data_IF_350766411741
#
_entry.id   IF_350766411741
#
_cell.length_a   1.000
_cell.length_b   1.000
_cell.length_c   1.000
_cell.angle_alpha   90.00
_cell.angle_beta   90.00
_cell.angle_gamma   90.00
#
_symmetry.space_group_name_H-M   'P 1'
#
loop_
_entity.id
_entity.type
_entity.pdbx_description
1 polymer ?
#
# COMPACT_ATOMS: atom_id res chain seq x y z
N UNK A 1 -54.61 -47.63 -52.06
CA UNK A 1 -54.05 -48.18 -50.81
C UNK A 1 -52.65 -47.75 -49.94
N UNK A 2 -52.99 -46.68 -48.61
CA UNK A 2 -52.01 -46.40 -47.93
C UNK A 2 -50.81 -47.58 -47.85
N UNK A 3 -49.55 -46.47 -47.45
CA UNK A 3 -48.61 -46.76 -46.44
C UNK A 3 -47.46 -45.48 -46.05
N UNK A 4 -48.83 -45.08 -44.72
CA UNK A 4 -47.88 -43.81 -44.13
C UNK A 4 -47.15 -44.16 -43.54
N UNK A 5 -46.09 -43.71 -42.48
CA UNK A 5 -45.20 -43.71 -41.37
C UNK A 5 -43.27 -44.04 -41.98
N UNK A 6 -42.75 -44.14 -41.01
CA UNK A 6 -42.65 -43.14 -40.32
C UNK A 6 -40.92 -42.40 -40.09
N UNK A 7 -40.60 -41.76 -39.97
CA UNK A 7 -38.86 -40.80 -40.18
C UNK A 7 -39.10 -40.57 -38.26
N UNK A 8 -38.36 -41.44 -37.75
CA UNK A 8 -38.03 -40.98 -36.00
C UNK A 8 -37.13 -40.03 -36.62
N UNK A 9 -37.33 -38.93 -36.13
CA UNK A 9 -36.63 -37.89 -35.67
C UNK A 9 -35.36 -37.97 -34.42
N UNK A 10 -34.17 -38.56 -34.61
CA UNK A 10 -33.61 -38.89 -33.33
C UNK A 10 -32.89 -37.15 -32.58
N UNK A 11 -33.64 -36.69 -31.92
CA UNK A 11 -32.91 -35.41 -31.49
C UNK A 11 -31.57 -35.53 -30.66
N UNK A 12 -30.45 -35.02 -31.41
CA UNK A 12 -29.30 -35.21 -30.92
C UNK A 12 -28.71 -34.83 -28.85
N UNK A 13 -28.23 -35.80 -28.19
CA UNK A 13 -28.69 -34.79 -27.37
C UNK A 13 -27.00 -34.00 -26.71
N UNK A 14 -25.97 -34.03 -28.49
CA UNK A 14 -24.68 -33.55 -28.09
C UNK A 14 -25.22 -31.93 -28.20
N UNK A 15 -26.62 -31.52 -28.62
CA UNK A 15 -26.30 -29.54 -28.22
C UNK A 15 -26.67 -29.46 -26.82
N UNK A 16 -26.78 -30.08 -25.99
CA UNK A 16 -27.22 -29.27 -24.38
C UNK A 16 -25.79 -29.30 -23.84
N UNK A 17 -24.55 -30.47 -24.09
CA UNK A 17 -23.50 -30.48 -23.37
C UNK A 17 -22.50 -29.65 -24.13
N UNK A 18 -22.53 -29.21 -25.76
CA UNK A 18 -21.76 -27.77 -25.90
C UNK A 18 -22.33 -26.78 -25.43
N UNK A 19 -24.08 -26.52 -25.69
CA UNK A 19 -24.39 -25.46 -25.19
C UNK A 19 -23.42 -25.04 -23.44
N UNK A 20 -23.70 -25.99 -22.38
CA UNK A 20 -22.92 -26.29 -21.38
C UNK A 20 -21.75 -25.33 -21.41
N UNK A 21 -20.80 -26.32 -22.20
CA UNK A 21 -19.11 -26.20 -22.56
C UNK A 21 -19.13 -24.34 -23.04
N UNK A 22 -19.76 -24.27 -23.98
CA UNK A 22 -19.52 -22.88 -24.59
C UNK A 22 -20.32 -21.63 -23.43
N UNK A 23 -21.23 -21.51 -22.60
CA UNK A 23 -21.39 -20.70 -21.74
C UNK A 23 -20.55 -20.90 -20.12
N UNK A 24 -19.96 -21.83 -19.72
CA UNK A 24 -18.24 -21.82 -19.40
C UNK A 24 -17.43 -21.18 -19.24
N UNK A 25 -17.07 -21.24 -21.02
CA UNK A 25 -15.88 -21.07 -21.56
C UNK A 25 -16.45 -19.23 -21.74
N UNK A 26 -17.43 -19.02 -22.02
CA UNK A 26 -17.47 -17.38 -22.18
C UNK A 26 -17.52 -16.81 -20.54
N UNK A 27 -17.98 -17.27 -19.40
CA UNK A 27 -17.73 -16.87 -18.23
C UNK A 27 -16.05 -16.93 -17.60
N UNK A 28 -15.46 -17.87 -17.98
CA UNK A 28 -13.88 -18.08 -17.79
C UNK A 28 -12.98 -17.26 -18.53
N UNK A 29 -13.33 -16.47 -19.86
CA UNK A 29 -13.16 -15.91 -20.78
C UNK A 29 -13.45 -14.07 -19.85
N UNK A 30 -14.56 -13.83 -19.31
CA UNK A 30 -15.34 -12.64 -19.21
C UNK A 30 -14.31 -12.57 -17.09
N UNK A 31 -14.12 -13.72 -16.62
CA UNK A 31 -13.25 -13.39 -15.55
C UNK A 31 -11.68 -12.83 -15.66
N UNK A 32 -11.32 -13.61 -16.26
CA UNK A 32 -9.52 -13.37 -17.22
C UNK A 32 -9.64 -12.01 -17.48
N UNK A 33 -10.48 -11.39 -18.07
CA UNK A 33 -10.49 -10.23 -18.94
C UNK A 33 -10.89 -9.01 -17.61
N UNK A 34 -11.32 -9.42 -16.62
CA UNK A 34 -11.82 -8.74 -15.39
C UNK A 34 -10.72 -8.48 -14.56
N UNK A 35 -9.81 -9.82 -14.32
CA UNK A 35 -8.64 -9.82 -13.61
C UNK A 35 -7.40 -8.60 -14.47
N UNK A 36 -7.78 -8.74 -15.90
CA UNK A 36 -6.58 -8.25 -16.61
C UNK A 36 -6.88 -6.46 -17.00
N UNK A 37 -8.14 -6.29 -16.57
CA UNK A 37 -8.56 -4.86 -16.19
C UNK A 37 -8.75 -4.70 -14.98
N UNK A 38 -8.50 -5.28 -14.03
CA UNK A 38 -8.68 -4.91 -13.14
C UNK A 38 -6.94 -4.51 -12.37
N UNK A 39 -6.21 -4.52 -13.33
CA UNK A 39 -4.65 -3.78 -12.43
C UNK A 39 -4.97 -2.14 -12.54
N UNK A 40 -5.02 -1.66 -11.72
CA UNK A 40 -5.08 -0.47 -11.37
C UNK A 40 -3.29 -0.53 -11.70
N UNK A 41 -2.87 -0.05 -12.01
CA UNK A 41 -1.13 0.44 -11.40
C UNK A 41 -1.50 1.31 -10.57
N UNK A 42 -1.27 0.86 -9.20
CA UNK A 42 -0.72 1.65 -8.25
C UNK A 42 0.20 2.55 -8.76
N UNK A 43 -0.09 4.00 -9.28
CA UNK A 43 0.73 5.11 -9.29
C UNK A 43 0.75 5.45 -8.39
N UNK A 44 1.69 4.56 -7.54
CA UNK A 44 2.81 5.77 -6.88
C UNK A 44 3.11 7.45 -7.31
N UNK A 45 2.13 7.82 -7.22
CA UNK A 45 2.44 9.33 -8.14
C UNK A 45 3.03 10.21 -6.72
N UNK A 46 4.65 9.79 -6.58
CA UNK A 46 5.45 10.54 -6.30
C UNK A 46 5.37 11.99 -7.07
N UNK A 47 4.58 12.89 -6.61
CA UNK A 47 4.02 14.05 -7.14
C UNK A 47 5.10 14.98 -7.30
N UNK A 48 5.62 15.68 -8.24
CA UNK A 48 6.25 16.72 -9.31
C UNK A 48 6.30 18.18 -8.29
N UNK A 49 6.15 17.77 -7.17
CA UNK A 49 6.13 19.25 -6.07
C UNK A 49 7.72 18.68 -5.45
N UNK A 50 8.69 19.12 -5.59
CA UNK A 50 9.37 19.08 -4.22
C UNK A 50 9.17 18.30 -2.92
N UNK A 51 8.99 17.08 -3.58
CA UNK A 51 8.55 16.25 -1.74
C UNK A 51 9.29 15.79 -1.16
N UNK A 52 9.57 16.76 0.18
CA UNK A 52 10.96 16.67 0.95
C UNK A 52 9.93 15.49 1.80
N UNK A 53 11.55 14.67 1.42
CA UNK A 53 10.82 13.08 1.86
C UNK A 53 11.50 12.85 3.05
N UNK A 54 10.49 12.99 4.37
CA UNK A 54 10.66 12.71 5.77
C UNK A 54 11.50 11.41 5.72
N UNK A 55 13.02 11.53 6.26
CA UNK A 55 13.82 10.03 6.41
C UNK A 55 14.20 10.22 7.98
N UNK A 56 14.92 9.53 8.29
CA UNK A 56 15.23 9.02 9.65
C UNK A 56 16.51 8.82 9.80
N UNK A 57 17.29 9.76 11.08
CA UNK A 57 18.76 9.31 11.52
C UNK A 57 18.63 8.98 13.17
N UNK A 58 20.10 7.98 12.81
CA UNK A 58 20.23 7.74 14.44
C UNK A 58 21.60 8.84 15.22
N UNK A 59 21.55 9.41 15.79
CA UNK A 59 22.39 9.84 16.36
C UNK A 59 23.00 9.61 17.85
N UNK A 60 23.95 9.62 18.28
CA UNK A 60 24.43 9.54 19.64
C UNK A 60 24.39 10.48 20.36
N UNK A 61 24.11 10.33 21.49
CA UNK A 61 23.57 11.20 22.83
C UNK A 61 25.11 11.56 23.72
N UNK A 62 25.23 12.60 23.28
CA UNK A 62 26.58 12.67 23.33
C UNK A 62 26.84 13.81 25.23
N UNK A 63 27.54 13.67 25.89
CA UNK A 63 27.56 14.33 27.71
C UNK A 63 26.98 15.85 27.34
N UNK A 64 25.96 15.53 28.55
CA UNK A 64 25.38 17.67 28.41
C UNK A 64 24.42 17.46 27.28
N UNK A 65 24.00 16.69 26.27
CA UNK A 65 22.74 16.80 25.44
C UNK A 65 21.33 16.60 26.46
N UNK A 66 20.64 17.37 25.57
CA UNK A 66 19.24 17.58 26.15
C UNK A 66 18.11 17.02 25.51
N UNK A 67 17.25 16.44 25.30
CA UNK A 67 16.31 16.28 24.56
C UNK A 67 15.65 18.17 23.78
N UNK A 68 15.58 19.16 24.75
CA UNK A 68 15.41 20.04 23.97
C UNK A 68 17.24 20.90 23.16
N UNK A 69 18.22 20.57 23.52
CA UNK A 69 19.08 20.96 22.80
C UNK A 69 18.97 20.43 21.43
N UNK A 70 19.04 18.78 21.42
CA UNK A 70 18.62 18.07 20.22
C UNK A 70 17.45 18.94 19.37
N UNK A 71 16.56 19.03 19.64
CA UNK A 71 15.65 19.55 19.15
C UNK A 71 15.53 20.76 18.22
N UNK A 72 16.37 21.44 19.29
CA UNK A 72 16.60 23.07 18.71
C UNK A 72 17.64 22.66 17.62
N UNK A 73 18.31 22.01 17.50
CA UNK A 73 19.66 21.45 16.67
C UNK A 73 18.98 20.58 15.40
N UNK A 74 18.34 20.15 15.62
CA UNK A 74 17.77 19.33 14.35
C UNK A 74 16.40 19.80 13.35
N UNK A 75 15.59 20.14 14.56
CA UNK A 75 14.38 21.07 13.84
C UNK A 75 14.37 21.65 12.46
N UNK A 76 13.59 21.90 12.08
CA UNK A 76 13.74 22.69 10.48
C UNK A 76 12.14 23.37 10.71
N UNK A 77 12.38 24.56 9.11
CA UNK A 77 11.17 25.29 9.43
C UNK A 77 9.84 24.92 9.29
N UNK A 78 9.62 23.60 9.06
CA UNK A 78 8.34 22.69 9.19
C UNK A 78 7.69 22.44 10.31
N UNK A 79 8.06 22.86 11.31
CA UNK A 79 7.42 22.44 12.95
C UNK A 79 7.62 23.84 13.70
N UNK A 80 6.30 24.25 14.39
CA UNK A 80 5.67 25.42 14.81
C UNK A 80 6.41 25.67 15.90
N UNK A 81 7.30 24.85 16.30
CA UNK A 81 8.23 24.89 17.95
C UNK A 81 8.82 23.89 17.95
N UNK A 82 9.45 24.39 19.35
CA UNK A 82 11.07 23.15 19.63
C UNK A 82 9.96 22.27 20.18
N UNK A 83 8.56 22.47 21.11
CA UNK A 83 8.11 21.21 21.80
C UNK A 83 7.24 20.86 20.95
N UNK A 84 7.10 21.02 19.13
CA UNK A 84 6.66 20.12 18.42
C UNK A 84 7.57 19.29 17.74
N UNK A 85 8.83 19.40 17.84
CA UNK A 85 9.30 18.66 17.52
C UNK A 85 9.77 17.98 18.39
N UNK A 86 10.05 18.31 19.80
CA UNK A 86 10.33 17.36 20.86
C UNK A 86 9.47 16.27 21.05
N UNK A 87 7.83 16.26 20.65
CA UNK A 87 6.49 15.68 20.89
C UNK A 87 6.84 14.35 19.86
N UNK A 88 7.08 15.20 18.83
CA UNK A 88 7.77 13.71 17.78
C UNK A 88 9.02 13.02 18.24
N UNK A 89 10.48 13.40 18.71
CA UNK A 89 11.17 12.86 18.69
C UNK A 89 10.62 11.78 19.99
N UNK A 90 9.98 11.95 21.06
CA UNK A 90 9.11 11.17 22.25
C UNK A 90 8.69 9.97 21.35
N UNK A 91 7.45 9.96 20.50
CA UNK A 91 6.81 9.15 19.71
C UNK A 91 7.85 8.58 19.30
N UNK A 92 8.75 8.74 18.50
CA UNK A 92 9.62 7.74 17.55
C UNK A 92 10.40 7.14 18.21
N UNK A 93 10.89 7.62 19.40
CA UNK A 93 11.92 6.72 20.62
C UNK A 93 11.27 6.38 21.64
N UNK A 94 9.84 6.23 21.56
CA UNK A 94 9.46 5.72 22.77
C UNK A 94 9.60 5.90 24.23
N UNK A 95 10.05 7.19 23.97
CA UNK A 95 10.41 7.91 25.07
C UNK A 95 8.92 8.64 25.96
N UNK A 96 8.49 8.36 27.57
CA UNK A 96 7.77 8.71 28.61
C UNK A 96 7.57 10.33 29.09
N UNK A 97 8.65 10.85 28.36
CA UNK A 97 9.39 12.61 29.33
C UNK A 97 10.43 12.66 28.28
N UNK A 98 11.38 13.44 28.95
CA UNK A 98 12.51 14.59 28.38
C UNK A 98 14.12 13.76 28.39
N UNK A 99 14.17 12.91 29.51
CA UNK A 99 15.50 12.43 30.24
C UNK A 99 15.79 10.82 28.86
N UNK A 100 16.93 11.92 28.46
CA UNK A 100 17.83 10.63 27.65
C UNK A 100 19.55 10.79 28.38
N UNK A 101 19.56 9.74 27.44
CA UNK A 101 20.88 9.16 28.18
C UNK A 101 22.12 9.28 27.35
N UNK A 102 23.41 9.74 27.97
CA UNK A 102 24.80 9.42 27.27
C UNK A 102 24.95 8.21 26.44
N UNK A 103 25.28 7.82 25.62
CA UNK A 103 25.88 7.01 24.69
C UNK A 103 25.33 6.16 24.16
N UNK A 104 23.62 6.47 24.39
CA UNK A 104 22.39 6.25 23.82
C UNK A 104 22.41 6.54 22.10
N UNK A 105 21.33 5.98 21.81
CA UNK A 105 21.13 6.69 20.35
C UNK A 105 19.54 7.02 20.01
N UNK A 106 19.47 8.30 19.42
CA UNK A 106 18.19 8.96 19.43
C UNK A 106 17.77 8.87 18.06
N UNK A 107 16.41 8.47 17.58
CA UNK A 107 16.07 8.96 16.01
C UNK A 107 15.56 10.30 15.87
N UNK A 108 16.34 10.72 15.00
CA UNK A 108 15.70 12.30 14.38
C UNK A 108 15.73 12.13 12.99
N UNK A 109 14.28 12.63 12.78
CA UNK A 109 13.29 13.01 11.97
C UNK A 109 14.19 14.26 10.62
N UNK A 110 14.53 13.63 9.66
CA UNK A 110 15.00 14.89 8.81
C UNK A 110 14.14 15.25 7.31
N UNK A 111 14.68 16.06 6.65
CA UNK A 111 13.74 16.14 5.41
C UNK A 111 14.51 16.04 4.31
N UNK A 112 15.44 15.50 3.29
CA UNK A 112 15.60 15.59 1.41
C UNK A 112 14.90 16.32 0.84
#
# INVERSE_FOLDING_TARGET
MNTHGSYIKKVKPYTRLKRRILILAMISIAFFLWIFAGSERVSAQDTDAEQKQKCYKSIEISYGDTLWNIAEKYMNNDYDSVQAYMKELKEINGLSGDKIYEGKYLMVPYYN
#
